data_IF_119784238998
#
_entry.id   IF_119784238998
#
_cell.length_a   1.000
_cell.length_b   1.000
_cell.length_c   1.000
_cell.angle_alpha   90.00
_cell.angle_beta   90.00
_cell.angle_gamma   90.00
#
_symmetry.space_group_name_H-M   'P 1'
#
loop_
_entity.id
_entity.type
_entity.pdbx_description
1 polymer ?
#
# COMPACT_ATOMS: atom_id res chain seq x y z
N UNK A 1 55.24 30.75 -0.48
CA UNK A 1 55.23 29.42 -1.21
C UNK A 1 54.59 28.23 -0.89
N UNK A 2 53.36 28.56 -1.51
CA UNK A 2 52.47 27.13 -1.43
C UNK A 2 53.00 25.59 -0.97
N UNK A 3 52.23 25.15 -0.27
CA UNK A 3 50.83 24.09 -1.13
C UNK A 3 50.42 23.88 -0.09
N UNK A 4 48.98 23.56 -0.08
CA UNK A 4 47.90 22.85 0.37
C UNK A 4 48.05 21.19 0.67
N UNK A 5 47.47 20.89 1.94
CA UNK A 5 46.72 19.74 1.58
C UNK A 5 45.74 18.96 2.65
N UNK A 6 44.59 18.78 2.33
CA UNK A 6 43.01 18.00 2.83
C UNK A 6 43.18 16.93 3.07
N UNK A 7 42.56 16.49 4.20
CA UNK A 7 42.08 14.98 4.53
C UNK A 7 41.44 15.14 5.84
N UNK A 8 39.94 15.80 5.17
CA UNK A 8 38.73 14.75 6.30
C UNK A 8 38.66 13.55 6.24
N UNK A 9 38.22 12.97 7.49
CA UNK A 9 37.67 11.54 7.66
C UNK A 9 37.24 11.48 8.76
N UNK A 10 35.65 12.25 8.98
CA UNK A 10 34.92 11.63 10.40
C UNK A 10 34.58 10.70 10.41
N UNK A 11 35.49 9.99 11.72
CA UNK A 11 35.31 8.53 11.37
C UNK A 11 33.89 8.63 12.88
N UNK A 12 32.75 9.23 12.19
CA UNK A 12 31.28 8.55 13.23
C UNK A 12 31.18 7.36 12.94
N UNK A 13 31.91 6.43 13.78
CA UNK A 13 31.30 4.89 13.88
C UNK A 13 30.26 4.78 13.64
N UNK A 14 29.85 3.65 12.56
CA UNK A 14 28.99 3.22 12.19
C UNK A 14 28.49 2.56 13.09
N UNK A 15 27.29 3.35 13.80
CA UNK A 15 26.71 2.92 14.63
C UNK A 15 25.89 1.96 13.50
N UNK A 16 26.15 0.12 13.57
CA UNK A 16 25.78 -0.95 13.39
C UNK A 16 24.37 -1.06 14.02
N UNK A 17 23.02 -0.19 13.08
CA UNK A 17 21.63 -0.75 13.33
C UNK A 17 21.72 -2.38 13.39
N UNK A 18 21.30 -2.86 14.12
CA UNK A 18 20.78 -4.01 14.49
C UNK A 18 19.55 -4.12 13.45
N UNK A 19 19.69 -4.35 12.49
CA UNK A 19 18.13 -4.84 12.03
C UNK A 19 17.20 -5.57 12.97
N UNK A 20 15.99 -4.66 13.75
CA UNK A 20 15.36 -5.08 14.36
C UNK A 20 14.02 -5.82 13.12
N UNK A 21 14.48 -7.36 12.76
CA UNK A 21 14.22 -7.88 11.56
C UNK A 21 12.84 -8.24 11.46
N UNK A 22 11.89 -8.01 12.02
CA UNK A 22 10.56 -8.14 11.57
C UNK A 22 10.18 -6.63 10.77
N UNK A 23 9.88 -7.25 9.69
CA UNK A 23 9.30 -6.71 8.51
C UNK A 23 8.21 -6.02 8.93
N UNK A 24 8.24 -4.46 8.67
CA UNK A 24 7.09 -4.12 9.39
C UNK A 24 5.81 -4.27 8.60
N UNK A 25 4.61 -4.16 9.90
CA UNK A 25 3.35 -5.14 9.07
C UNK A 25 2.60 -4.59 7.89
N UNK A 26 3.11 -2.82 7.88
CA UNK A 26 2.42 -2.39 6.78
C UNK A 26 3.13 -2.77 5.08
N UNK A 27 4.59 -3.13 5.26
CA UNK A 27 5.48 -3.30 4.42
C UNK A 27 4.91 -4.68 4.09
N UNK A 28 4.88 -5.63 5.01
CA UNK A 28 4.34 -7.04 4.57
C UNK A 28 2.67 -6.75 3.33
N UNK A 29 1.92 -5.82 3.93
CA UNK A 29 0.46 -5.73 3.68
C UNK A 29 0.53 -5.53 1.67
N UNK A 30 1.87 -4.41 2.14
CA UNK A 30 1.90 -3.94 0.67
C UNK A 30 2.50 -4.40 -0.40
N UNK A 31 3.84 -5.28 0.29
CA UNK A 31 4.21 -6.50 -0.28
C UNK A 31 3.39 -7.72 -1.14
N UNK A 32 2.17 -7.91 -0.18
CA UNK A 32 1.71 -9.05 -0.53
C UNK A 32 0.56 -8.53 -2.25
N UNK A 33 -0.07 -7.25 -1.75
CA UNK A 33 -1.00 -6.78 -2.77
C UNK A 33 -0.13 -6.66 -4.12
N UNK A 34 1.32 -6.16 -4.10
CA UNK A 34 2.02 -6.39 -5.35
C UNK A 34 2.03 -7.31 -5.53
N UNK A 35 2.30 -7.88 -5.06
CA UNK A 35 1.81 -9.79 -5.71
C UNK A 35 1.08 -10.32 -6.55
N UNK A 36 -0.13 -9.75 -5.83
CA UNK A 36 -1.58 -10.09 -6.32
C UNK A 36 -1.89 -9.06 -7.97
N UNK A 37 -1.21 -8.15 -7.92
CA UNK A 37 -1.33 -6.99 -9.06
C UNK A 37 -1.82 -7.79 -10.34
N UNK A 38 -1.41 -8.68 -10.81
CA UNK A 38 -1.79 -8.99 -12.05
C UNK A 38 -3.42 -9.95 -11.33
N UNK A 39 -3.77 -10.29 -10.71
CA UNK A 39 -4.73 -11.08 -10.80
C UNK A 39 -6.02 -9.61 -10.32
N UNK A 40 -5.29 -8.59 -9.54
CA UNK A 40 -6.25 -7.33 -9.73
C UNK A 40 -6.55 -6.41 -11.45
N UNK A 41 -5.87 -7.04 -12.31
CA UNK A 41 -5.81 -6.56 -13.44
C UNK A 41 -6.69 -7.38 -13.95
N UNK A 42 -6.56 -8.47 -14.20
CA UNK A 42 -7.35 -9.72 -14.65
C UNK A 42 -8.77 -9.33 -14.33
N UNK A 43 -8.87 -9.34 -13.37
CA UNK A 43 -9.94 -9.16 -12.36
C UNK A 43 -10.65 -7.91 -12.71
N UNK A 44 -10.44 -6.85 -12.69
CA UNK A 44 -10.66 -5.45 -13.48
C UNK A 44 -11.11 -5.40 -14.96
N UNK A 45 -10.49 -5.88 -15.85
CA UNK A 45 -10.61 -6.07 -16.95
C UNK A 45 -9.88 -4.92 -17.46
N UNK A 46 -8.30 -4.63 -16.93
CA UNK A 46 -7.19 -3.79 -17.19
C UNK A 46 -6.12 -4.27 -17.74
N UNK A 47 -5.46 -3.45 -18.25
CA UNK A 47 -4.32 -4.51 -19.00
C UNK A 47 -2.95 -4.64 -17.73
N UNK A 48 -2.86 -3.79 -16.62
CA UNK A 48 -2.26 -3.73 -15.67
C UNK A 48 -2.80 -3.13 -14.57
N UNK A 49 -2.19 -3.55 -13.52
CA UNK A 49 -2.19 -2.81 -12.32
C UNK A 49 -1.09 -2.75 -11.42
N UNK A 50 -0.84 -1.48 -10.95
CA UNK A 50 0.25 -1.38 -10.28
C UNK A 50 0.14 -1.06 -8.68
N UNK A 51 0.53 -1.48 -7.86
CA UNK A 51 0.63 -1.46 -6.52
C UNK A 51 1.58 -0.41 -5.98
N UNK A 52 0.73 0.88 -5.60
CA UNK A 52 2.14 1.76 -4.76
C UNK A 52 1.72 1.84 -3.33
N UNK A 53 2.96 2.10 -3.15
CA UNK A 53 2.88 2.32 -0.98
C UNK A 53 2.75 4.12 -1.43
N UNK A 54 1.62 4.55 -0.66
CA UNK A 54 1.36 6.14 -0.69
C UNK A 54 2.27 6.14 0.38
N UNK A 55 3.60 7.29 0.94
CA UNK A 55 4.40 7.92 1.20
C UNK A 55 4.51 8.23 2.61
N UNK A 56 5.12 8.35 3.75
CA UNK A 56 5.29 7.37 5.14
C UNK A 56 4.10 7.40 6.03
N UNK A 57 3.89 5.93 6.52
CA UNK A 57 3.15 5.65 7.98
C UNK A 57 3.50 7.03 9.22
N UNK A 58 2.91 7.90 8.59
CA UNK A 58 3.14 8.88 9.48
C UNK A 58 2.04 9.89 9.75
N UNK A 59 0.87 9.73 10.20
CA UNK A 59 -0.08 9.97 11.00
C UNK A 59 -0.81 8.63 11.67
N UNK A 60 -1.24 7.77 11.05
CA UNK A 60 -2.58 6.89 11.85
C UNK A 60 -1.92 5.45 12.13
N UNK A 61 -0.79 5.07 11.40
CA UNK A 61 -0.43 3.26 12.17
C UNK A 61 -1.23 2.38 11.23
N UNK A 62 -1.91 2.87 9.90
CA UNK A 62 -2.27 2.04 9.30
C UNK A 62 -1.70 2.01 7.90
N UNK A 63 -1.38 0.54 8.07
CA UNK A 63 -0.97 0.54 5.99
C UNK A 63 -2.00 0.94 4.58
N UNK A 64 -1.42 2.26 4.20
CA UNK A 64 -2.06 2.29 2.88
C UNK A 64 -1.31 2.13 1.53
N UNK A 65 -2.03 1.05 0.96
CA UNK A 65 -1.60 1.40 -0.69
C UNK A 65 -2.27 1.75 -1.05
N UNK A 66 -2.11 2.28 -2.95
CA UNK A 66 -2.95 2.61 -4.32
C UNK A 66 -2.38 1.98 -5.33
N UNK A 67 -4.09 1.11 -5.69
CA UNK A 67 -3.75 0.28 -6.83
C UNK A 67 -4.43 1.35 -7.78
N UNK A 68 -3.37 1.16 -9.08
CA UNK A 68 -4.01 1.93 -9.73
C UNK A 68 -4.02 1.14 -11.21
N UNK A 69 -4.98 1.28 -11.73
CA UNK A 69 -5.62 -0.05 -13.13
C UNK A 69 -5.41 0.36 -14.05
N UNK A 70 -5.14 0.21 -15.29
CA UNK A 70 -5.19 0.81 -16.03
C UNK A 70 -5.46 0.11 -17.60
N UNK A 71 -6.31 1.09 -18.12
CA UNK A 71 -7.14 0.16 -19.58
C UNK A 71 -6.77 0.35 -20.59
N UNK A 72 -7.14 -0.42 -21.58
CA UNK A 72 -6.69 -0.01 -23.16
C UNK A 72 -7.18 0.99 -24.05
N UNK A 73 -7.99 1.69 -23.04
CA UNK A 73 -7.99 3.01 -23.53
C UNK A 73 -7.90 4.32 -23.27
N UNK A 74 -6.70 4.07 -22.08
CA UNK A 74 -5.93 5.00 -21.29
C UNK A 74 -6.48 5.12 -20.15
N UNK A 75 -7.48 5.17 -19.90
CA UNK A 75 -8.01 5.44 -18.42
C UNK A 75 -7.44 4.64 -17.44
N UNK A 76 -7.05 5.26 -16.04
CA UNK A 76 -6.61 5.25 -15.38
C UNK A 76 -7.71 5.21 -13.84
N UNK A 77 -8.19 3.87 -13.14
CA UNK A 77 -8.87 4.13 -11.92
C UNK A 77 -8.06 3.52 -10.87
N UNK A 78 -7.73 4.37 -10.01
CA UNK A 78 -7.31 4.40 -8.63
C UNK A 78 -8.08 4.47 -7.69
N UNK A 79 -7.44 3.24 -6.54
CA UNK A 79 -8.13 2.99 -5.82
C UNK A 79 -7.17 2.90 -4.63
N UNK A 80 -7.88 3.77 -2.86
CA UNK A 80 -6.45 3.65 -1.97
C UNK A 80 -7.18 2.65 -1.12
N UNK A 81 -6.41 1.84 -0.69
CA UNK A 81 -6.49 0.80 0.27
C UNK A 81 -6.24 1.30 1.74
N UNK A 82 -6.74 1.34 3.06
CA UNK A 82 -6.13 0.86 4.04
C UNK A 82 -6.51 -0.26 4.41
N UNK A 83 -5.47 -0.71 5.34
CA UNK A 83 -5.12 -1.90 5.88
C UNK A 83 -5.37 -1.36 7.66
N UNK A 84 -5.17 -2.63 8.20
CA UNK A 84 -5.73 -2.38 9.47
C UNK A 84 -4.92 -1.35 10.17
N UNK A 85 -5.06 -0.87 11.40
CA UNK A 85 -4.62 -0.03 12.18
C UNK A 85 -3.67 -0.88 12.93
N UNK A 86 -2.33 -1.49 13.16
CA UNK A 86 -1.28 -2.06 13.98
C UNK A 86 -1.34 -3.79 13.41
N UNK A 87 -0.47 -4.19 13.85
CA UNK A 87 -0.15 -5.75 13.82
C UNK A 87 -1.76 -6.62 13.74
N UNK A 88 -1.96 -6.76 12.31
CA UNK A 88 -3.46 -7.66 12.60
C UNK A 88 -2.71 -9.07 13.22
N UNK A 89 -3.57 -9.53 14.23
CA UNK A 89 -3.22 -11.37 14.83
C UNK A 89 -4.26 -11.88 13.65
N UNK A 90 -3.45 -12.90 13.07
CA UNK A 90 -4.05 -14.06 12.63
C UNK A 90 -5.02 -13.96 11.17
N UNK A 91 -5.33 -15.11 10.62
CA UNK A 91 -5.60 -15.57 9.38
C UNK A 91 -6.42 -14.49 9.10
N UNK A 92 -6.90 -13.53 9.57
CA UNK A 92 -7.71 -11.94 9.06
C UNK A 92 -6.54 -11.57 7.64
N UNK A 93 -5.53 -12.03 7.42
CA UNK A 93 -4.62 -11.82 6.17
C UNK A 93 -5.19 -12.98 5.17
N UNK A 94 -5.45 -13.92 5.17
CA UNK A 94 -4.97 -15.10 4.22
C UNK A 94 -5.89 -14.68 2.85
N UNK A 95 -7.36 -13.96 3.24
CA UNK A 95 -7.77 -13.76 1.34
C UNK A 95 -8.23 -12.45 1.37
N UNK A 96 -7.36 -11.31 1.37
CA UNK A 96 -7.88 -9.97 1.76
C UNK A 96 -7.55 -9.56 0.20
N UNK A 97 -6.34 -10.20 -0.91
CA UNK A 97 -6.69 -10.09 -2.00
C UNK A 97 -7.18 -10.64 -3.15
N UNK A 98 -7.97 -11.97 -2.91
CA UNK A 98 -9.21 -12.30 -3.48
C UNK A 98 -10.57 -11.37 -3.21
N UNK A 99 -10.77 -11.27 -2.18
CA UNK A 99 -11.57 -10.14 -2.17
C UNK A 99 -12.02 -8.61 -2.69
N UNK A 100 -10.32 -8.55 -3.30
CA UNK A 100 -10.63 -7.05 -3.57
C UNK A 100 -10.68 -7.31 -4.95
N UNK A 101 -9.99 -8.56 -5.62
CA UNK A 101 -10.00 -9.00 -6.83
C UNK A 101 -11.77 -9.07 -7.31
N UNK A 102 -12.48 -9.84 -6.08
CA UNK A 102 -13.84 -10.38 -6.37
C UNK A 102 -14.80 -8.77 -6.48
N UNK A 103 -14.19 -7.67 -5.47
CA UNK A 103 -14.64 -6.46 -5.71
C UNK A 103 -14.61 -5.51 -7.28
N UNK A 104 -13.08 -5.73 -7.53
CA UNK A 104 -12.87 -4.97 -8.68
C UNK A 104 -13.76 -5.62 -10.20
N UNK A 105 -13.52 -7.40 -10.03
CA UNK A 105 -14.76 -7.82 -10.95
C UNK A 105 -16.31 -7.24 -11.06
N UNK A 106 -16.41 -7.23 -9.99
CA UNK A 106 -17.94 -6.16 -9.41
C UNK A 106 -18.41 -4.80 -10.18
N UNK A 107 -16.67 -4.17 -10.34
CA UNK A 107 -16.79 -2.87 -11.24
C UNK A 107 -16.71 -1.75 -10.00
N UNK A 108 -16.06 -2.44 -9.04
CA UNK A 108 -15.56 -1.62 -7.83
C UNK A 108 -16.91 -0.41 -7.15
N UNK A 109 -18.04 -0.71 -7.01
CA UNK A 109 -18.94 -0.40 -5.97
C UNK A 109 -18.87 0.64 -4.99
N UNK A 110 -19.08 2.44 -5.54
CA UNK A 110 -19.21 3.08 -4.74
C UNK A 110 -19.79 4.11 -3.87
N UNK A 111 -20.76 2.65 -2.89
CA UNK A 111 -21.93 3.31 -2.39
C UNK A 111 -21.55 2.41 -0.53
N UNK A 112 -20.62 1.69 -0.32
CA UNK A 112 -20.40 0.99 0.86
C UNK A 112 -19.98 1.82 1.91
N UNK A 113 -20.51 1.36 2.87
CA UNK A 113 -20.43 2.39 4.36
C UNK A 113 -18.76 1.65 4.75
N UNK A 114 -18.07 1.05 3.54
CA UNK A 114 -16.41 1.09 4.06
C UNK A 114 -15.44 2.10 3.27
N UNK A 115 -16.26 2.85 3.20
CA UNK A 115 -15.97 4.28 2.15
C UNK A 115 -16.09 5.26 2.92
N UNK A 116 -14.04 4.95 3.22
CA UNK A 116 -13.82 6.06 3.94
C UNK A 116 -13.56 7.49 3.50
N UNK A 117 -13.97 8.92 4.00
CA UNK A 117 -12.91 10.12 3.65
C UNK A 117 -11.34 10.21 3.82
N UNK A 118 -10.18 10.23 2.81
CA UNK A 118 -9.16 10.44 2.90
C UNK A 118 -8.48 11.29 2.52
N UNK A 119 -8.08 12.36 2.65
CA UNK A 119 -7.40 13.35 2.28
C UNK A 119 -6.13 13.35 1.55
N UNK A 120 -5.19 12.30 1.88
CA UNK A 120 -4.46 11.65 1.07
C UNK A 120 -4.55 10.90 -0.56
N UNK A 121 -6.20 10.26 -0.53
CA UNK A 121 -6.41 9.69 -1.57
C UNK A 121 -6.39 10.73 -2.51
N UNK A 122 -6.08 10.08 -4.19
CA UNK A 122 -6.46 11.27 -4.76
C UNK A 122 -8.25 11.37 -5.36
N UNK A 123 -9.17 10.43 -5.07
CA UNK A 123 -10.34 10.53 -4.86
C UNK A 123 -10.58 11.34 -3.80
N UNK A 124 -10.42 11.96 -2.80
CA UNK A 124 -10.99 12.36 -1.43
C UNK A 124 -11.92 11.28 -0.61
N UNK A 125 -11.15 9.76 -1.22
CA UNK A 125 -11.88 8.67 -0.36
C UNK A 125 -11.05 7.09 -0.60
N UNK A 126 -10.99 6.47 0.52
CA UNK A 126 -10.02 5.34 0.18
C UNK A 126 -11.14 3.79 1.32
N UNK A 127 -10.87 2.85 0.62
CA UNK A 127 -11.36 1.33 1.05
C UNK A 127 -10.89 1.33 2.51
N UNK A 128 -11.79 1.33 3.67
CA UNK A 128 -11.17 0.60 4.87
C UNK A 128 -11.59 -0.84 5.14
N UNK A 129 -10.63 -1.76 4.56
CA UNK A 129 -10.41 -3.00 4.72
C UNK A 129 -11.08 -3.93 5.90
N UNK A 130 -11.01 -3.08 6.91
CA UNK A 130 -11.49 -3.51 8.61
C UNK A 130 -12.86 -3.41 8.45
N UNK A 131 -13.55 -1.89 8.22
CA UNK A 131 -15.28 -1.45 7.76
C UNK A 131 -15.44 -2.76 6.72
N UNK A 132 -14.71 -2.48 6.27
CA UNK A 132 -15.43 -3.44 4.36
C UNK A 132 -15.71 -4.81 5.57
N UNK A 133 -14.87 -5.81 5.70
CA UNK A 133 -14.73 -7.07 6.10
C UNK A 133 -15.97 -7.74 7.20
N UNK A 134 -16.09 -6.34 8.14
CA UNK A 134 -16.82 -6.03 9.29
C UNK A 134 -18.48 -6.18 9.06
N UNK A 135 -18.46 -5.71 7.74
CA UNK A 135 -19.59 -5.18 6.83
C UNK A 135 -20.40 -6.87 6.01
N UNK A 136 -19.29 -7.64 5.76
CA UNK A 136 -19.91 -8.79 5.32
C UNK A 136 -19.62 -9.94 6.10
#
# INVERSE_FOLDING_TARGET
MSIETVASAGALALAIATPDSSVDPAQRFVARLRRAATDFAAAAGAESAVVREAVPPARHRRSRCRVVLRHADASEIDVTFLGPAGSPAGDAHLDVDADIARWLAQGQPRDGAWLVPDDDAPGGVAVDLTVWRAAG
#
